data_IF_566877815405
#
_entry.id   IF_566877815405
#
_cell.length_a   1.000
_cell.length_b   1.000
_cell.length_c   1.000
_cell.angle_alpha   90.00
_cell.angle_beta   90.00
_cell.angle_gamma   90.00
#
_symmetry.space_group_name_H-M   'P 1'
#
loop_
_entity.id
_entity.type
_entity.pdbx_description
1 polymer ?
#
# COMPACT_ATOMS: atom_id res chain seq x y z
N UNK A 1 -6.30 -18.42 -7.46
CA UNK A 1 -6.75 -17.28 -7.98
C UNK A 1 -6.40 -16.13 -7.30
N UNK A 2 -6.13 -14.97 -7.26
CA UNK A 2 -6.22 -13.58 -6.77
C UNK A 2 -7.18 -13.59 -5.99
N UNK A 3 -6.97 -12.58 -4.99
CA UNK A 3 -8.28 -12.25 -4.51
C UNK A 3 -8.78 -10.91 -4.79
N UNK A 4 -10.23 -10.74 -4.81
CA UNK A 4 -10.62 -9.28 -5.02
C UNK A 4 -11.49 -9.21 -4.07
N UNK A 5 -11.27 -7.51 -3.42
CA UNK A 5 -11.65 -7.18 -2.15
C UNK A 5 -12.85 -6.74 -2.66
N UNK A 6 -14.00 -5.82 -1.81
CA UNK A 6 -14.87 -4.68 -2.18
C UNK A 6 -15.65 -4.58 -0.48
N UNK A 7 -15.38 -2.70 -1.01
CA UNK A 7 -15.96 -2.19 0.38
C UNK A 7 -17.26 -1.18 0.01
N UNK A 8 -17.63 -0.54 0.92
CA UNK A 8 -18.85 0.41 -0.10
C UNK A 8 -18.48 0.85 -0.74
N UNK A 9 -17.48 1.69 -1.18
CA UNK A 9 -17.03 3.05 -2.75
C UNK A 9 -15.89 2.00 -3.40
N UNK A 10 -15.55 1.25 -3.38
CA UNK A 10 -14.03 0.56 -3.67
C UNK A 10 -14.07 -1.01 -4.30
N UNK A 11 -13.32 -1.37 -5.36
CA UNK A 11 -13.11 -2.78 -5.75
C UNK A 11 -11.40 -2.65 -5.10
N UNK A 12 -11.08 -3.50 -4.62
CA UNK A 12 -9.12 -4.01 -4.70
C UNK A 12 -9.26 -5.18 -5.16
N UNK A 13 -8.53 -5.21 -7.12
CA UNK A 13 -8.91 -6.14 -7.65
C UNK A 13 -7.17 -6.46 -7.88
N UNK A 14 -7.05 -7.12 -9.10
CA UNK A 14 -5.67 -7.91 -9.56
C UNK A 14 -5.33 -6.17 -10.70
N UNK A 15 -4.05 -5.67 -10.25
CA UNK A 15 -3.50 -4.65 -11.26
C UNK A 15 -3.37 -6.12 -12.74
N UNK A 16 -3.52 -5.38 -14.07
CA UNK A 16 -3.63 -5.99 -15.29
C UNK A 16 -2.56 -5.16 -16.31
N UNK A 17 -2.19 -5.63 -16.86
CA UNK A 17 -1.73 -5.25 -18.21
C UNK A 17 -2.24 -3.83 -18.64
N UNK A 18 -3.49 -3.68 -18.76
CA UNK A 18 -4.31 -2.45 -19.19
C UNK A 18 -4.38 -1.20 -18.27
N UNK A 19 -4.09 -1.61 -16.83
CA UNK A 19 -3.88 -0.95 -15.80
C UNK A 19 -2.32 0.14 -16.42
N UNK A 20 -1.59 0.08 -16.92
CA UNK A 20 -0.03 0.09 -17.07
C UNK A 20 0.21 2.21 -17.12
N UNK A 21 -0.82 2.42 -17.58
CA UNK A 21 -1.36 3.55 -18.30
C UNK A 21 -1.56 5.06 -16.70
N UNK A 22 -2.40 4.21 -15.72
CA UNK A 22 -2.62 4.88 -14.96
C UNK A 22 -0.98 4.34 -13.62
N UNK A 23 -1.07 3.10 -13.76
CA UNK A 23 0.27 2.99 -12.72
C UNK A 23 1.27 4.33 -13.28
N UNK A 24 1.76 4.27 -14.70
CA UNK A 24 3.07 5.11 -14.63
C UNK A 24 2.56 6.36 -14.35
N UNK A 25 1.20 6.99 -14.36
CA UNK A 25 1.19 8.30 -13.86
C UNK A 25 1.11 8.00 -12.59
N UNK A 26 0.24 7.42 -11.96
CA UNK A 26 0.66 7.56 -10.03
C UNK A 26 1.88 7.70 -9.66
N UNK A 27 3.28 6.68 -10.60
CA UNK A 27 4.10 6.24 -10.08
C UNK A 27 5.17 7.04 -10.78
N UNK A 28 4.74 8.33 -11.57
CA UNK A 28 5.95 9.33 -12.04
C UNK A 28 5.19 10.66 -11.21
N UNK A 29 4.36 10.56 -10.55
CA UNK A 29 4.05 11.58 -9.55
C UNK A 29 4.70 12.69 -8.89
N UNK A 30 5.17 13.48 -8.58
CA UNK A 30 6.28 13.76 -7.53
C UNK A 30 5.09 14.52 -6.17
N UNK A 31 3.92 14.43 -6.61
CA UNK A 31 3.48 14.64 -4.70
C UNK A 31 3.29 13.51 -4.62
N UNK A 32 2.26 12.06 -5.32
CA UNK A 32 2.45 11.42 -4.78
C UNK A 32 3.79 10.41 -4.33
N UNK A 33 4.59 10.80 -4.83
CA UNK A 33 6.09 10.28 -4.42
C UNK A 33 6.74 10.64 -3.01
N UNK A 34 6.55 11.58 -2.81
CA UNK A 34 7.22 12.69 -1.80
C UNK A 34 7.72 12.15 -0.77
N UNK A 35 6.52 10.98 -0.31
CA UNK A 35 6.95 10.66 0.91
C UNK A 35 6.47 8.37 0.45
N UNK A 36 7.21 8.01 -0.78
CA UNK A 36 7.13 6.78 -1.01
C UNK A 36 8.33 5.99 -1.27
N UNK A 37 9.63 6.55 -1.11
CA UNK A 37 10.87 6.42 -1.18
C UNK A 37 11.01 5.35 -2.37
N UNK A 38 10.49 5.58 -3.71
CA UNK A 38 10.93 5.03 -4.83
C UNK A 38 11.01 6.61 -5.66
N UNK A 39 11.97 6.37 -6.77
CA UNK A 39 12.30 6.80 -7.72
C UNK A 39 10.84 7.05 -9.10
N UNK A 40 10.54 8.73 -9.30
CA UNK A 40 9.53 8.09 -10.67
C UNK A 40 9.49 6.78 -11.24
N UNK A 41 8.73 6.57 -12.27
CA UNK A 41 8.57 5.69 -13.29
C UNK A 41 8.73 6.44 -14.31
N UNK A 42 9.56 6.12 -15.33
CA UNK A 42 9.88 7.04 -16.61
C UNK A 42 9.29 6.59 -17.77
N UNK A 43 8.41 4.72 -17.93
CA UNK A 43 8.45 4.19 -19.06
C UNK A 43 7.21 3.20 -18.94
N UNK A 44 6.45 2.90 -19.71
CA UNK A 44 5.95 1.39 -19.70
C UNK A 44 6.37 0.47 -19.48
N UNK A 45 7.51 0.58 -20.20
CA UNK A 45 8.18 -0.86 -19.74
C UNK A 45 8.14 -1.32 -18.86
N UNK A 46 8.92 -0.35 -17.75
CA UNK A 46 9.23 -0.51 -16.17
C UNK A 46 7.73 -0.33 -15.70
N UNK A 47 6.62 -0.10 -15.91
CA UNK A 47 5.74 -0.60 -15.36
C UNK A 47 4.96 -1.76 -15.52
N UNK A 48 5.57 -2.21 -17.04
CA UNK A 48 5.25 -3.50 -16.80
C UNK A 48 6.01 -4.64 -16.86
N UNK A 49 7.33 -4.81 -16.12
CA UNK A 49 7.69 -5.25 -15.36
C UNK A 49 8.07 -5.34 -13.70
N UNK A 50 7.03 -4.71 -13.55
CA UNK A 50 6.51 -4.04 -12.05
C UNK A 50 5.14 -4.78 -11.76
N UNK A 51 4.43 -4.76 -12.72
CA UNK A 51 2.80 -5.77 -12.59
C UNK A 51 3.41 -7.11 -13.52
N UNK A 52 4.29 -7.65 -13.60
CA UNK A 52 4.81 -9.06 -13.72
C UNK A 52 5.71 -9.34 -12.29
N UNK A 53 6.51 -8.86 -11.84
CA UNK A 53 7.00 -8.74 -10.16
C UNK A 53 5.77 -8.60 -9.28
N UNK A 54 4.73 -8.23 -9.93
CA UNK A 54 3.12 -8.45 -8.73
C UNK A 54 3.23 -9.41 -8.62
N UNK A 55 2.70 -10.16 -10.10
CA UNK A 55 2.00 -11.51 -9.98
C UNK A 55 3.03 -12.66 -9.94
N UNK A 56 3.91 -12.41 -9.94
CA UNK A 56 5.11 -13.36 -9.25
C UNK A 56 5.03 -13.04 -8.34
N UNK A 57 5.45 -12.27 -7.09
CA UNK A 57 5.60 -11.78 -5.80
C UNK A 57 4.19 -12.75 -5.01
N UNK A 58 3.03 -12.41 -6.07
CA UNK A 58 2.08 -12.96 -5.21
C UNK A 58 1.82 -14.32 -5.29
N UNK A 59 2.56 -15.10 -5.99
CA UNK A 59 2.51 -16.57 -6.57
C UNK A 59 3.89 -17.03 -5.07
N UNK A 60 4.47 -16.72 -5.06
CA UNK A 60 5.82 -17.03 -4.25
C UNK A 60 5.53 -16.66 -2.64
N UNK A 61 4.67 -15.73 -2.41
CA UNK A 61 4.57 -15.36 -1.14
C UNK A 61 5.00 -14.46 -0.57
N UNK A 62 5.37 -13.53 -1.56
CA UNK A 62 6.57 -12.38 -1.31
C UNK A 62 5.52 -11.23 -0.87
N UNK A 63 5.10 -11.16 -1.52
CA UNK A 63 3.99 -9.40 -1.72
C UNK A 63 2.32 -10.01 -2.05
N UNK A 64 1.66 -9.12 -1.93
CA UNK A 64 0.06 -8.79 -2.86
C UNK A 64 -0.02 -7.20 -2.82
N UNK A 65 -0.57 -7.04 -4.59
CA UNK A 65 -0.84 -5.58 -4.44
C UNK A 65 -1.86 -5.62 -5.83
N UNK A 66 -2.59 -4.95 -4.57
CA UNK A 66 -4.17 -4.32 -5.62
C UNK A 66 -4.04 -2.86 -6.08
N UNK A 67 -4.74 -2.65 -7.35
CA UNK A 67 -5.22 -2.01 -7.75
C UNK A 67 -6.60 -1.99 -7.03
N UNK A 68 -6.56 -0.53 -6.64
CA UNK A 68 -7.50 0.72 -6.16
C UNK A 68 -8.23 1.12 -6.91
N UNK A 69 -9.77 0.59 -7.46
CA UNK A 69 -11.20 1.22 -8.42
C UNK A 69 -12.24 1.66 -7.48
N UNK A 70 -12.58 2.88 -8.01
CA UNK A 70 -14.31 3.11 -7.72
C UNK A 70 -15.19 2.41 -8.28
N UNK A 71 -16.06 1.73 -7.46
CA UNK A 71 -17.67 1.38 -7.98
C UNK A 71 -18.09 2.35 -9.07
N UNK A 72 -18.32 1.48 -10.50
CA UNK A 72 -19.09 2.82 -11.06
C UNK A 72 -17.77 3.25 -12.54
N UNK A 73 -16.60 3.31 -12.07
CA UNK A 73 -15.02 3.49 -12.85
C UNK A 73 -14.45 2.47 -13.30
N UNK A 74 -13.86 2.26 -14.40
CA UNK A 74 -12.90 1.85 -14.40
C UNK A 74 -11.99 1.66 -14.35
N UNK A 75 -10.73 2.95 -14.25
CA UNK A 75 -9.79 3.31 -13.83
C UNK A 75 -9.11 3.37 -12.09
N UNK A 76 -7.87 2.45 -12.16
CA UNK A 76 -7.18 3.03 -11.35
C UNK A 76 -7.63 4.04 -10.58
N UNK A 77 -7.50 4.41 -9.15
CA UNK A 77 -7.08 5.69 -8.35
C UNK A 77 -6.10 5.49 -7.66
N UNK A 78 -5.05 3.98 -7.45
CA UNK A 78 -4.23 4.38 -6.49
C UNK A 78 -3.54 2.60 -6.25
N UNK A 79 -2.95 2.46 -5.45
CA UNK A 79 -2.49 1.36 -5.05
C UNK A 79 -2.87 1.07 -3.89
N UNK A 80 -2.82 -0.16 -3.44
CA UNK A 80 -2.64 -1.04 -2.14
C UNK A 80 -2.11 -2.16 -1.95
N UNK A 81 -1.26 -2.85 -0.77
CA UNK A 81 -0.45 -4.19 -0.98
C UNK A 81 -0.25 -4.28 0.56
N UNK A 82 0.17 -5.52 0.74
CA UNK A 82 1.40 -6.24 1.35
C UNK A 82 2.69 -6.42 1.11
N UNK A 83 3.85 -6.28 1.37
CA UNK A 83 5.42 -6.36 1.19
C UNK A 83 5.72 -6.89 2.38
N UNK A 84 6.65 -7.39 2.08
CA UNK A 84 7.88 -8.17 2.96
C UNK A 84 6.87 -9.37 3.61
N UNK A 85 6.30 -9.94 3.01
CA UNK A 85 5.01 -10.90 3.34
C UNK A 85 5.77 -12.23 4.26
N UNK A 86 5.72 -12.40 5.49
CA UNK A 86 6.18 -13.68 5.83
C UNK A 86 5.56 -14.69 6.48
N UNK A 87 4.73 -15.68 5.71
CA UNK A 87 4.01 -16.43 6.15
C UNK A 87 4.36 -17.51 7.49
N UNK A 88 5.85 -17.47 7.70
CA UNK A 88 6.44 -18.13 8.63
C UNK A 88 6.32 -17.46 9.84
N UNK A 89 6.38 -15.94 9.92
CA UNK A 89 6.52 -15.56 11.03
C UNK A 89 4.73 -14.44 11.22
N UNK A 90 3.89 -14.60 9.93
CA UNK A 90 2.31 -14.46 10.38
C UNK A 90 2.58 -12.93 10.19
N UNK A 91 3.64 -12.28 9.53
CA UNK A 91 3.61 -10.84 9.22
C UNK A 91 3.70 -9.98 7.77
N UNK A 92 3.26 -9.13 7.44
CA UNK A 92 3.97 -8.26 6.16
C UNK A 92 3.50 -6.75 6.94
N UNK A 93 4.03 -6.11 5.93
CA UNK A 93 4.18 -3.81 5.86
C UNK A 93 2.81 -3.70 4.57
N UNK A 94 1.66 -3.32 5.40
CA UNK A 94 0.84 -2.19 4.21
C UNK A 94 1.97 -1.19 3.89
N UNK A 95 1.67 -1.01 2.53
CA UNK A 95 2.04 -0.14 1.74
C UNK A 95 0.74 0.70 0.49
N UNK A 96 0.36 1.87 0.31
CA UNK A 96 -0.54 2.56 -0.54
C UNK A 96 -0.20 3.78 -0.71
N UNK A 97 -0.58 3.71 -2.15
CA UNK A 97 -0.45 5.42 -2.76
C UNK A 97 -2.04 5.30 -3.45
N UNK A 98 -2.12 6.95 -3.77
CA UNK A 98 -3.71 7.42 -3.94
C UNK A 98 -3.13 8.33 -4.92
N UNK A 99 -3.54 8.64 -6.12
CA UNK A 99 -4.06 9.67 -6.58
C UNK A 99 -4.10 11.33 -5.82
N UNK A 100 -3.36 12.45 -5.82
CA UNK A 100 -3.74 13.24 -4.73
C UNK A 100 -5.53 14.15 -5.32
N UNK A 101 -5.82 13.90 -6.57
CA UNK A 101 -7.62 14.28 -6.54
C UNK A 101 -8.07 13.48 -5.46
N UNK A 102 -8.00 12.19 -5.49
CA UNK A 102 -8.50 11.04 -4.20
C UNK A 102 -8.19 11.68 -2.78
N UNK A 103 -7.12 12.65 -2.21
CA UNK A 103 -7.31 12.56 -0.96
C UNK A 103 -8.05 13.16 0.19
N UNK A 104 -8.11 12.87 1.34
CA UNK A 104 -9.20 13.55 2.02
C UNK A 104 -10.20 12.90 1.51
N UNK A 105 -10.74 11.89 1.12
CA UNK A 105 -12.10 11.65 0.83
C UNK A 105 -12.41 10.28 1.74
N UNK A 106 -11.42 9.96 2.48
CA UNK A 106 -11.30 8.66 3.27
C UNK A 106 -11.45 7.54 2.33
N UNK A 107 -10.76 7.37 1.04
CA UNK A 107 -10.87 6.08 0.35
C UNK A 107 -9.97 5.40 0.60
N UNK A 108 -8.95 5.96 0.83
CA UNK A 108 -7.44 5.14 1.39
C UNK A 108 -7.50 4.60 2.63
N UNK A 109 -8.64 5.32 3.77
CA UNK A 109 -8.79 4.60 5.45
C UNK A 109 -9.71 3.49 4.81
N UNK A 110 -10.02 3.66 4.01
CA UNK A 110 -11.62 2.13 3.63
C UNK A 110 -10.79 1.47 2.89
N UNK A 111 -9.88 1.76 1.69
CA UNK A 111 -8.61 0.29 1.76
C UNK A 111 -7.99 0.23 2.31
N UNK A 112 -7.34 0.61 3.36
CA UNK A 112 -6.11 -0.16 3.93
C UNK A 112 -7.02 -0.69 5.11
N UNK A 113 -8.33 -0.58 5.77
CA UNK A 113 -9.03 -1.24 6.77
C UNK A 113 -9.01 -2.51 6.17
N UNK A 114 -9.96 -2.49 4.75
CA UNK A 114 -10.37 -3.75 4.14
C UNK A 114 -8.78 -4.63 3.87
N UNK A 115 -7.93 -4.14 3.31
CA UNK A 115 -6.37 -4.84 3.70
C UNK A 115 -6.55 -5.75 4.79
N UNK A 116 -6.37 -5.09 6.03
CA UNK A 116 -6.17 -5.40 6.84
C UNK A 116 -6.61 -6.50 7.45
N UNK A 117 -8.35 -6.27 7.21
CA UNK A 117 -9.53 -7.11 7.47
C UNK A 117 -8.81 -8.52 6.84
N UNK A 118 -8.73 -8.32 5.64
CA UNK A 118 -8.06 -9.21 5.11
C UNK A 118 -6.73 -10.38 5.16
N UNK A 119 -5.82 -9.19 5.43
CA UNK A 119 -4.49 -9.86 6.23
C UNK A 119 -4.72 -10.55 7.38
N UNK A 120 -5.39 -9.74 8.44
CA UNK A 120 -5.93 -10.85 9.51
C UNK A 120 -6.44 -12.05 9.24
N UNK A 121 -7.92 -11.87 8.83
CA UNK A 121 -9.02 -13.27 8.67
C UNK A 121 -8.41 -14.22 7.67
N UNK A 122 -8.49 -13.81 6.44
CA UNK A 122 -7.41 -14.63 5.60
C UNK A 122 -5.67 -15.06 5.36
N UNK A 123 -4.99 -14.40 5.07
CA UNK A 123 -3.80 -14.57 5.33
C UNK A 123 -3.15 -14.90 6.69
N UNK A 124 -3.75 -14.35 7.70
CA UNK A 124 -3.68 -15.14 8.89
C UNK A 124 -2.71 -14.64 9.72
N UNK A 125 -2.50 -13.68 9.36
CA UNK A 125 -1.37 -12.54 9.75
C UNK A 125 -1.26 -12.12 11.14
N UNK A 126 -0.59 -12.07 12.06
CA UNK A 126 -0.53 -11.60 14.19
C UNK A 126 -0.20 -9.99 13.99
N UNK A 127 0.70 -10.17 12.97
CA UNK A 127 1.41 -8.38 12.83
C UNK A 127 1.15 -7.72 11.45
N UNK A 128 0.83 -6.60 11.31
CA UNK A 128 0.30 -5.61 9.92
C UNK A 128 1.13 -3.96 10.70
N UNK A 129 2.54 -4.20 9.76
CA UNK A 129 3.58 -3.11 9.97
C UNK A 129 3.32 -1.92 9.21
N UNK A 130 3.74 -1.22 9.03
CA UNK A 130 3.96 0.22 8.31
C UNK A 130 4.82 0.99 8.72
N UNK A 131 5.70 1.46 7.79
CA UNK A 131 7.31 2.52 8.02
C UNK A 131 6.36 3.52 7.08
N UNK A 132 6.81 4.87 7.57
CA UNK A 132 6.16 6.08 7.41
C UNK A 132 6.86 7.19 7.46
N UNK A 133 7.29 7.75 6.38
CA UNK A 133 7.63 9.38 6.62
C UNK A 133 7.69 9.84 7.45
N UNK A 134 8.80 10.66 8.89
CA UNK A 134 7.96 11.80 9.62
C UNK A 134 7.03 12.63 9.41
N UNK A 135 7.60 13.15 8.63
CA UNK A 135 6.79 14.63 7.65
C UNK A 135 5.28 13.76 7.12
N UNK A 136 4.94 13.02 6.59
CA UNK A 136 3.91 12.05 6.08
C UNK A 136 2.69 12.27 7.37
N UNK A 137 2.28 13.16 7.24
CA UNK A 137 1.15 13.46 8.47
C UNK A 137 -0.21 13.11 8.28
N UNK A 138 -0.52 12.78 6.77
CA UNK A 138 -1.63 11.93 5.89
C UNK A 138 -1.77 10.55 6.51
N UNK A 139 -0.70 9.92 6.32
CA UNK A 139 -0.56 8.41 6.63
C UNK A 139 -0.06 8.14 8.03
N UNK A 140 0.09 9.35 8.84
CA UNK A 140 0.52 8.87 9.94
C UNK A 140 -0.98 9.15 10.76
N UNK A 141 -1.82 9.96 10.45
CA UNK A 141 -3.10 10.41 10.42
C UNK A 141 -4.57 8.97 10.46
N UNK A 142 -4.24 8.32 9.17
CA UNK A 142 -4.65 7.16 8.37
C UNK A 142 -4.10 6.23 9.82
N UNK A 143 -3.02 5.39 9.53
CA UNK A 143 -2.76 4.65 10.73
C UNK A 143 -2.84 5.00 11.95
N UNK A 144 -3.05 5.83 12.71
CA UNK A 144 -3.35 6.17 14.22
C UNK A 144 -5.10 6.32 14.55
N UNK A 145 -5.77 6.40 13.51
CA UNK A 145 -7.38 6.21 13.07
C UNK A 145 -7.61 5.26 13.03
N UNK A 146 -6.62 4.30 12.38
CA UNK A 146 -6.96 2.69 12.12
C UNK A 146 -6.42 1.48 13.48
N UNK A 147 -5.93 2.37 14.23
CA UNK A 147 -5.29 1.69 15.77
C UNK A 147 -4.05 1.13 15.66
N UNK A 148 -3.42 1.81 14.50
CA UNK A 148 -1.84 1.48 15.02
C UNK A 148 -1.60 1.96 15.52
N UNK A 149 -0.53 1.36 16.80
CA UNK A 149 1.04 2.05 17.44
C UNK A 149 1.89 2.08 16.91
N UNK A 150 2.64 3.27 17.31
CA UNK A 150 3.72 3.90 17.01
C UNK A 150 5.19 3.09 17.81
N UNK A 151 5.75 2.57 17.41
CA UNK A 151 6.98 1.36 17.89
C UNK A 151 8.04 2.37 17.99
N UNK A 152 8.43 2.87 17.28
CA UNK A 152 9.88 3.83 17.15
C UNK A 152 9.94 5.09 15.75
N UNK A 153 11.27 4.93 15.78
CA UNK A 153 11.80 5.96 15.22
C UNK A 153 13.17 5.42 14.39
N UNK A 154 13.16 5.03 12.86
CA UNK A 154 14.31 4.67 12.16
C UNK A 154 14.86 5.91 11.72
N UNK A 155 16.33 6.31 11.97
CA UNK A 155 16.83 7.34 11.72
C UNK A 155 17.44 7.18 10.22
N UNK A 156 16.92 8.17 8.95
CA UNK A 156 17.80 8.07 8.20
C UNK A 156 17.31 6.45 7.06
N UNK A 157 16.17 6.36 7.67
CA UNK A 157 15.89 4.81 6.91
C UNK A 157 15.89 4.71 5.81
N UNK A 158 14.87 5.39 5.12
CA UNK A 158 14.80 5.65 3.90
C UNK A 158 15.44 6.89 2.97
N UNK A 159 16.44 6.72 1.30
CA UNK A 159 16.24 7.62 0.61
C UNK A 159 15.40 8.15 -0.19
N UNK A 160 15.04 9.29 -0.06
CA UNK A 160 14.39 10.23 -1.26
C UNK A 160 15.36 10.71 -2.12
N UNK A 161 15.47 10.76 -3.48
CA UNK A 161 16.38 11.97 -4.25
C UNK A 161 17.43 11.79 -3.92
N UNK A 162 18.64 10.64 -2.89
CA UNK A 162 19.71 10.56 -2.68
C UNK A 162 19.20 11.79 -0.93
N UNK A 163 18.15 12.03 -0.54
CA UNK A 163 18.53 12.44 0.86
C UNK A 163 17.90 11.74 1.73
N UNK A 164 18.54 11.28 2.80
CA UNK A 164 18.05 10.50 3.91
C UNK A 164 16.98 11.43 4.65
N UNK A 165 16.20 10.18 5.32
CA UNK A 165 15.33 10.48 5.74
C UNK A 165 14.39 9.63 6.85
N UNK A 166 14.27 9.83 8.19
CA UNK A 166 13.64 9.37 8.95
C UNK A 166 12.59 9.15 9.09
N UNK A 167 12.26 7.75 9.76
CA UNK A 167 10.84 7.43 9.42
C UNK A 167 10.46 6.44 10.83
N UNK A 168 8.82 6.53 10.90
CA UNK A 168 8.00 5.91 11.79
C UNK A 168 8.25 4.79 11.47
N UNK A 169 7.76 3.35 12.81
CA UNK A 169 7.67 2.25 12.30
C UNK A 169 6.47 2.45 12.97
N UNK A 170 5.08 1.52 12.63
CA UNK A 170 3.98 1.39 13.07
C UNK A 170 3.46 -0.21 12.82
N UNK A 171 2.67 -1.10 13.76
CA UNK A 171 2.17 -1.79 14.07
C UNK A 171 0.82 -1.86 14.59
N UNK A 172 0.27 -3.23 13.77
CA UNK A 172 -1.26 -3.22 14.61
C UNK A 172 -1.01 -5.20 14.82
N UNK A 173 -1.57 -5.29 15.60
CA UNK A 173 -1.66 -6.55 15.76
C UNK A 173 -3.20 -6.76 16.44
N UNK A 174 -3.38 -8.35 15.75
CA UNK A 174 -4.86 -9.20 15.25
C UNK A 174 -5.48 -8.94 16.44
N UNK A 175 -4.88 -9.14 18.00
CA UNK A 175 -5.68 -8.86 18.79
C UNK A 175 -6.46 -7.52 19.16
N UNK A 176 -5.44 -6.72 18.90
CA UNK A 176 -5.96 -4.93 18.57
C UNK A 176 -6.83 -4.61 17.58
N UNK A 177 -6.76 -5.20 16.73
CA UNK A 177 -7.63 -5.00 15.38
C UNK A 177 -9.28 -4.63 15.58
N UNK A 178 -9.65 -3.68 15.22
CA UNK A 178 -11.24 -3.63 15.24
C UNK A 178 -11.77 -4.02 13.86
N UNK A 179 -11.90 -4.92 13.44
CA UNK A 179 -12.69 -5.51 12.51
C UNK A 179 -13.48 -6.48 12.14
#
# INVERSE_FOLDING_TARGET
MFPELETKRLILRKIVEDDAGEILECFSDEEVLRYYGQKPLESINQVMEIIKNFSKGYEEKQLIKWGIQLKGKEKLIGTIGFQEWSPGHKKANVSYALFPEYWNKGYATEAVHEAISYGFNELQYNRIGAIVFTQNSGSIALLSKLGFKKEGTLREYLLQNGIPFDTYVYSLLREEAKI
#
